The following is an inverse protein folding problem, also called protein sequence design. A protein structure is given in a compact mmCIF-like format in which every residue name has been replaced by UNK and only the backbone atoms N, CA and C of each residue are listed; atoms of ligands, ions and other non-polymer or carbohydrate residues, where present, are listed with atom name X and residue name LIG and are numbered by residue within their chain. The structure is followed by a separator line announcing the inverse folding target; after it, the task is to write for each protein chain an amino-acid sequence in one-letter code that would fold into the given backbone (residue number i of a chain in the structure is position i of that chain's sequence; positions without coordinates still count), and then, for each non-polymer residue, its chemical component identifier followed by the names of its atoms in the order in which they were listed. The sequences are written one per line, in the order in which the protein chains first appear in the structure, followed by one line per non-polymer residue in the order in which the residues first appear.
data_IF_377407675115
#
_entry.id   IF_377407675115
#
_cell.length_a   1.000
_cell.length_b   1.000
_cell.length_c   1.000
_cell.angle_alpha   90.00
_cell.angle_beta   90.00
_cell.angle_gamma   90.00
#
_symmetry.space_group_name_H-M   'P 1'
#
loop_
_entity.id
_entity.type
_entity.pdbx_description
1 polymer ?
#
# COMPACT_ATOMS: atom_id res chain seq x y z
N UNK A 1 -53.55 46.90 14.80
CA UNK A 1 -51.93 46.83 14.27
C UNK A 1 -51.21 45.30 14.06
N UNK A 2 -50.45 45.29 13.30
CA UNK A 2 -49.92 43.86 13.14
C UNK A 2 -48.91 43.35 13.56
N UNK A 3 -48.81 41.99 14.03
CA UNK A 3 -48.10 40.69 14.63
C UNK A 3 -46.73 41.27 13.97
N UNK A 4 -45.56 41.42 15.24
CA UNK A 4 -44.30 40.72 14.42
C UNK A 4 -43.32 40.17 15.99
N UNK A 5 -43.87 38.69 16.08
CA UNK A 5 -42.62 37.94 16.99
C UNK A 5 -41.12 37.41 16.13
N UNK A 6 -40.70 37.84 16.67
CA UNK A 6 -38.98 37.06 15.75
C UNK A 6 -39.03 36.06 16.89
N UNK A 7 -38.92 34.70 16.24
CA UNK A 7 -38.05 33.48 16.59
C UNK A 7 -36.74 33.69 15.68
N UNK A 8 -35.89 33.51 17.02
CA UNK A 8 -34.38 33.82 16.82
C UNK A 8 -33.85 32.12 17.29
N UNK A 9 -33.70 31.76 16.16
CA UNK A 9 -33.28 30.15 16.42
C UNK A 9 -32.01 29.61 15.84
N UNK A 10 -31.12 30.28 17.01
CA UNK A 10 -29.63 29.94 16.93
C UNK A 10 -29.67 28.78 16.87
N UNK A 11 -29.15 28.50 15.24
CA UNK A 11 -28.80 27.23 15.01
C UNK A 11 -27.16 26.88 15.26
N UNK A 12 -26.80 26.08 16.39
CA UNK A 12 -25.74 26.03 16.37
C UNK A 12 -25.10 24.91 15.58
N UNK A 13 -24.93 24.86 14.27
CA UNK A 13 -24.15 24.11 13.44
C UNK A 13 -22.88 23.96 14.66
N UNK A 14 -22.56 22.94 15.33
CA UNK A 14 -21.11 22.47 15.85
C UNK A 14 -20.59 22.29 14.27
N UNK A 15 -19.57 22.94 14.16
CA UNK A 15 -18.74 22.90 13.63
C UNK A 15 -17.45 21.93 14.84
N UNK A 16 -17.96 20.60 13.95
CA UNK A 16 -17.21 19.60 14.74
C UNK A 16 -15.82 20.28 13.80
N UNK A 17 -14.52 19.98 14.40
CA UNK A 17 -13.77 20.09 13.88
C UNK A 17 -12.98 19.49 12.78
N UNK A 18 -12.34 19.61 11.46
CA UNK A 18 -12.36 18.41 10.62
C UNK A 18 -10.88 18.10 11.01
N UNK A 19 -11.42 17.67 12.28
CA UNK A 19 -9.96 16.41 12.66
C UNK A 19 -9.80 15.42 10.81
N UNK A 20 -8.91 15.66 10.43
CA UNK A 20 -8.77 14.76 9.30
C UNK A 20 -8.73 13.16 9.81
N UNK A 21 -9.79 12.13 9.02
CA UNK A 21 -9.78 11.38 9.15
C UNK A 21 -8.11 10.43 9.37
N UNK A 22 -7.99 9.35 10.18
CA UNK A 22 -6.77 9.20 10.50
C UNK A 22 -7.05 7.94 9.94
N UNK A 23 -5.58 7.05 9.72
CA UNK A 23 -5.12 5.77 9.35
C UNK A 23 -6.01 4.54 9.80
N UNK A 24 -6.80 4.65 11.18
CA UNK A 24 -7.08 3.65 12.67
C UNK A 24 -8.83 4.11 11.83
N UNK A 25 -9.16 5.15 11.93
CA UNK A 25 -10.41 5.49 11.92
C UNK A 25 -10.94 5.25 10.26
N UNK A 26 -10.00 4.69 9.28
CA UNK A 26 -10.02 4.69 7.79
C UNK A 26 -10.09 2.87 8.17
N UNK A 27 -9.40 2.40 8.59
CA UNK A 27 -9.08 1.09 8.63
C UNK A 27 -10.38 0.43 9.97
N UNK A 28 -10.59 0.71 10.73
CA UNK A 28 -11.94 0.09 11.66
C UNK A 28 -13.59 0.53 10.60
N UNK A 29 -13.47 1.19 9.76
CA UNK A 29 -14.60 1.60 8.65
C UNK A 29 -14.51 0.78 7.61
N UNK A 30 -13.61 0.28 7.23
CA UNK A 30 -13.27 -0.73 6.16
C UNK A 30 -14.19 -1.88 5.62
N UNK A 31 -14.77 -1.82 5.02
CA UNK A 31 -15.65 -3.23 4.71
C UNK A 31 -15.36 -4.62 4.68
N UNK A 32 -16.08 -5.78 5.23
CA UNK A 32 -15.50 -6.94 5.65
C UNK A 32 -14.84 -7.64 4.25
N UNK A 33 -15.38 -6.82 2.96
CA UNK A 33 -15.05 -7.51 1.67
C UNK A 33 -13.88 -7.16 1.66
N UNK A 34 -13.29 -6.18 1.71
CA UNK A 34 -11.92 -5.82 2.06
C UNK A 34 -10.21 -6.74 2.60
N UNK A 35 -11.64 -6.82 3.46
CA UNK A 35 -10.51 -7.48 4.81
C UNK A 35 -11.46 -9.21 4.88
N UNK A 36 -11.18 -10.20 4.45
CA UNK A 36 -11.99 -11.19 4.70
C UNK A 36 -11.49 -11.95 6.07
N UNK A 37 -10.66 -11.77 5.82
CA UNK A 37 -9.80 -12.13 7.48
C UNK A 37 -10.10 -11.58 8.82
N UNK A 38 -10.50 -10.47 8.79
CA UNK A 38 -10.61 -9.45 9.55
C UNK A 38 -11.80 -9.05 9.83
N UNK A 39 -12.76 -9.56 11.02
CA UNK A 39 -13.63 -9.06 11.46
C UNK A 39 -13.54 -7.40 12.40
N UNK A 40 -14.68 -6.50 12.28
CA UNK A 40 -14.60 -5.28 12.87
C UNK A 40 -13.87 -5.36 14.63
N UNK A 41 -14.37 -6.06 15.03
CA UNK A 41 -14.09 -6.20 16.34
C UNK A 41 -12.43 -6.87 15.90
N UNK A 42 -11.81 -8.03 15.63
CA UNK A 42 -10.49 -7.58 15.40
C UNK A 42 -9.26 -6.69 15.01
N UNK A 43 -10.59 -5.70 13.72
CA UNK A 43 -9.38 -4.17 13.47
C UNK A 43 -9.60 -3.35 14.48
N UNK A 44 -10.81 -3.37 15.74
CA UNK A 44 -10.55 -2.33 16.94
C UNK A 44 -9.62 -3.18 18.03
N UNK A 45 -9.80 -4.74 18.04
CA UNK A 45 -9.04 -5.14 19.09
C UNK A 45 -7.39 -5.22 18.92
N UNK A 46 -7.24 -5.21 17.10
CA UNK A 46 -5.15 -5.11 17.18
C UNK A 46 -4.92 -3.71 17.55
N UNK A 47 -5.92 -2.24 17.32
CA UNK A 47 -5.70 -1.39 17.55
C UNK A 47 -5.54 -0.65 19.00
N UNK A 48 -5.90 -1.29 20.05
CA UNK A 48 -6.31 -0.87 21.34
C UNK A 48 -5.01 -1.90 21.92
N UNK A 49 -4.77 -2.97 21.29
CA UNK A 49 -3.89 -3.42 21.56
C UNK A 49 -2.27 -2.83 21.40
N UNK A 50 -1.96 -2.14 20.03
CA UNK A 50 -0.82 -1.72 19.71
C UNK A 50 -0.52 -0.54 20.46
N UNK A 51 -2.10 0.43 20.71
CA UNK A 51 -1.90 1.34 21.29
C UNK A 51 -1.56 1.36 23.07
N UNK A 52 -2.37 0.47 23.69
CA UNK A 52 -1.27 -0.15 24.74
C UNK A 52 -0.19 -0.49 25.16
N UNK A 53 0.58 -0.50 23.78
CA UNK A 53 1.75 -1.61 23.50
C UNK A 53 2.23 -2.58 24.36
N UNK A 54 0.94 -3.76 23.68
CA UNK A 54 0.56 -4.81 23.97
C UNK A 54 0.98 -5.39 22.48
N UNK A 55 1.19 -6.85 22.24
CA UNK A 55 1.36 -7.80 21.18
C UNK A 55 -0.21 -7.19 20.18
N UNK A 56 -0.34 -6.74 19.39
CA UNK A 56 -1.32 -6.54 18.55
C UNK A 56 -2.00 -8.09 17.98
N UNK A 57 -1.96 -8.92 18.46
CA UNK A 57 -2.05 -10.10 17.82
C UNK A 57 -4.19 -11.01 18.33
N UNK A 58 -4.62 -11.10 16.97
CA UNK A 58 -6.00 -11.60 16.88
C UNK A 58 -6.01 -12.70 16.18
N UNK A 59 -7.24 -13.21 16.61
CA UNK A 59 -7.56 -14.59 15.98
C UNK A 59 -8.27 -14.52 14.56
N UNK A 60 -7.93 -14.78 13.22
CA UNK A 60 -8.69 -14.41 12.43
C UNK A 60 -9.55 -15.46 12.08
N UNK A 61 -10.46 -14.84 10.87
CA UNK A 61 -11.99 -15.23 10.62
C UNK A 61 -11.55 -17.44 9.75
N UNK A 62 -10.16 -18.12 9.89
CA UNK A 62 -9.68 -18.84 9.52
C UNK A 62 -9.28 -19.63 10.76
N UNK A 63 -9.13 -19.29 12.25
CA UNK A 63 -9.00 -19.65 13.23
C UNK A 63 -7.30 -19.24 13.40
N UNK A 64 -6.73 -18.77 12.67
CA UNK A 64 -5.10 -18.55 12.81
C UNK A 64 -4.98 -16.80 13.10
N UNK A 65 -3.39 -16.78 13.42
CA UNK A 65 -3.02 -15.48 14.12
C UNK A 65 -3.04 -14.48 12.92
N UNK A 66 -2.91 -13.36 13.32
CA UNK A 66 -3.17 -12.16 12.20
C UNK A 66 -2.82 -11.29 13.24
N UNK A 67 -1.67 -10.29 13.26
CA UNK A 67 -0.61 -9.28 13.97
C UNK A 67 -0.90 -8.25 13.18
N UNK A 68 -1.38 -6.41 14.05
CA UNK A 68 -0.97 -5.48 13.83
C UNK A 68 1.03 -5.13 14.40
N UNK A 69 1.86 -5.01 12.86
CA UNK A 69 3.01 -4.96 13.87
C UNK A 69 3.28 -3.19 13.62
N UNK A 70 2.76 -2.17 12.86
CA UNK A 70 3.19 -1.00 13.03
C UNK A 70 1.59 -0.05 12.80
N UNK A 71 1.48 1.05 13.57
CA UNK A 71 0.26 1.67 13.75
C UNK A 71 0.89 3.20 13.70
N UNK A 72 0.42 4.20 12.99
CA UNK A 72 1.24 5.49 12.36
C UNK A 72 -0.09 6.56 12.26
N UNK A 73 -0.38 7.67 12.39
CA UNK A 73 -1.67 8.50 12.34
C UNK A 73 -1.94 8.09 10.56
N UNK A 74 -1.15 7.65 9.61
CA UNK A 74 -1.51 7.96 8.32
C UNK A 74 -1.22 6.95 7.86
N UNK A 75 -0.94 5.82 8.59
CA UNK A 75 -0.17 4.37 8.08
C UNK A 75 -0.52 2.92 9.15
N UNK A 76 -0.98 1.98 8.39
CA UNK A 76 -0.96 0.73 9.23
C UNK A 76 -0.24 -0.09 8.40
N UNK A 77 0.18 -1.39 9.42
CA UNK A 77 1.15 -2.56 8.63
C UNK A 77 0.71 -3.81 9.76
N UNK A 78 -0.08 -4.40 8.43
CA UNK A 78 -0.64 -6.31 9.42
C UNK A 78 0.47 -7.09 8.74
N UNK A 79 0.51 -8.28 9.52
CA UNK A 79 0.72 -9.24 9.42
C UNK A 79 -0.55 -10.66 8.73
N UNK A 80 -0.85 -10.61 8.45
CA UNK A 80 -2.59 -11.14 7.49
C UNK A 80 -2.29 -12.86 7.46
N UNK A 81 -1.48 -13.55 7.62
CA UNK A 81 -1.14 -15.10 7.90
C UNK A 81 0.18 -14.88 7.97
N UNK A 82 1.11 -16.17 8.33
CA UNK A 82 2.72 -16.27 7.94
C UNK A 82 3.07 -15.99 6.55
N UNK A 83 2.38 -16.08 5.81
CA UNK A 83 2.66 -15.94 4.41
C UNK A 83 1.91 -14.66 3.74
N UNK A 84 1.44 -13.93 4.13
CA UNK A 84 0.93 -12.50 3.52
C UNK A 84 0.68 -11.72 4.79
N UNK A 85 1.11 -10.15 4.38
CA UNK A 85 0.73 -9.02 4.75
C UNK A 85 0.20 -7.96 3.88
N UNK A 86 -0.15 -6.92 4.62
CA UNK A 86 -1.47 -6.03 4.27
C UNK A 86 -0.43 -4.17 4.71
N UNK A 87 -0.55 -3.91 4.07
CA UNK A 87 -0.30 -2.16 4.29
C UNK A 87 -1.41 -1.53 4.12
N UNK A 88 -1.69 -0.61 4.41
CA UNK A 88 -2.07 0.98 4.07
C UNK A 88 -1.41 2.58 4.55
N UNK A 89 -1.71 3.28 3.76
CA UNK A 89 -1.04 4.80 3.64
C UNK A 89 -2.11 5.36 3.48
N UNK A 90 -2.39 6.46 3.80
CA UNK A 90 -3.55 7.93 3.57
C UNK A 90 -2.18 8.80 2.96
N UNK A 91 -2.76 9.04 1.55
CA UNK A 91 -1.99 10.02 1.01
C UNK A 91 -2.67 11.35 0.85
N UNK A 92 -2.31 12.68 0.91
CA UNK A 92 -2.95 14.06 0.41
C UNK A 92 -2.45 14.16 -1.18
N UNK A 93 -4.00 14.12 -2.22
CA UNK A 93 -4.00 14.56 -3.26
C UNK A 93 -3.62 15.98 -3.47
N UNK A 94 -4.59 16.57 -2.59
CA UNK A 94 -4.63 18.55 -2.75
C UNK A 94 -4.80 18.50 -0.84
N UNK A 95 -4.83 19.92 -0.51
CA UNK A 95 -5.18 20.12 1.03
C UNK A 95 -6.95 19.70 1.31
N UNK A 96 -7.84 19.28 0.79
CA UNK A 96 -9.17 18.89 1.09
C UNK A 96 -9.14 17.12 0.79
N UNK A 97 -8.82 16.90 0.22
CA UNK A 97 -8.74 15.11 -0.30
C UNK A 97 -7.72 14.89 -0.18
N UNK A 98 -7.77 13.18 0.82
CA UNK A 98 -7.03 12.07 0.74
C UNK A 98 -7.80 10.64 0.15
N UNK A 99 -6.52 9.97 -0.50
CA UNK A 99 -6.77 8.46 -0.82
C UNK A 99 -6.12 7.60 -0.23
N UNK A 100 -6.39 6.29 -0.26
CA UNK A 100 -6.08 5.29 1.01
C UNK A 100 -5.07 4.23 -0.30
N UNK A 101 -4.08 4.05 -0.21
CA UNK A 101 -3.03 3.03 -1.08
C UNK A 101 -3.03 1.85 -0.13
N UNK A 102 -3.37 0.94 -0.80
CA UNK A 102 -3.31 -0.10 0.35
C UNK A 102 -2.22 -1.32 -0.57
N UNK A 103 -1.49 -2.01 0.15
CA UNK A 103 -0.48 -2.92 -0.83
C UNK A 103 -0.94 -4.58 0.11
N UNK A 104 -1.52 -5.19 -0.63
CA UNK A 104 -1.26 -6.56 -0.31
C UNK A 104 -0.18 -7.68 -0.77
N UNK A 105 0.82 -8.64 0.16
CA UNK A 105 1.71 -9.13 -0.20
C UNK A 105 1.45 -10.46 0.41
N UNK A 106 1.33 -11.22 -1.23
CA UNK A 106 1.86 -12.70 -0.67
C UNK A 106 2.95 -13.48 -0.89
N UNK A 107 3.59 -13.93 -0.09
CA UNK A 107 4.67 -14.70 0.18
C UNK A 107 4.88 -16.23 -0.45
N UNK A 108 4.29 -16.27 -1.74
CA UNK A 108 4.22 -17.65 -2.28
C UNK A 108 5.78 -18.70 -2.49
N UNK A 109 6.54 -18.87 -3.25
CA UNK A 109 7.71 -19.67 -3.64
C UNK A 109 8.56 -18.09 -3.55
N UNK A 110 8.31 -16.88 -4.01
CA UNK A 110 8.51 -15.38 -4.22
C UNK A 110 7.59 -14.65 -3.52
N UNK A 111 8.21 -13.87 -2.94
CA UNK A 111 7.25 -12.36 -2.71
C UNK A 111 6.28 -11.57 -4.27
N UNK A 112 5.37 -11.03 -3.82
CA UNK A 112 4.40 -10.65 -4.87
C UNK A 112 3.78 -10.06 -4.38
N UNK A 113 3.13 -8.51 -4.82
CA UNK A 113 2.34 -7.43 -4.05
C UNK A 113 1.35 -6.81 -5.44
N UNK A 114 0.08 -6.56 -4.81
CA UNK A 114 -0.98 -6.10 -5.58
C UNK A 114 -0.81 -4.31 -4.94
N UNK A 115 -0.93 -3.66 -5.43
CA UNK A 115 -1.25 -1.99 -4.85
C UNK A 115 -2.46 -1.61 -5.66
N UNK A 116 -3.63 -1.33 -4.51
CA UNK A 116 -4.89 -0.69 -5.22
C UNK A 116 -4.91 0.60 -4.48
N UNK A 117 -5.98 1.53 -5.04
CA UNK A 117 -6.28 2.71 -4.54
C UNK A 117 -7.85 2.95 -3.99
N UNK A 118 -7.91 3.33 -2.83
CA UNK A 118 -9.29 3.71 -2.44
C UNK A 118 -9.70 5.07 -2.01
N UNK A 119 -11.05 5.46 -2.27
CA UNK A 119 -11.57 6.47 -1.61
C UNK A 119 -11.26 6.02 0.28
N UNK A 120 -11.58 6.99 0.61
CA UNK A 120 -11.70 7.12 2.68
C UNK A 120 -12.96 6.50 3.07
N UNK A 121 -14.00 6.36 2.23
CA UNK A 121 -15.07 5.32 2.21
C UNK A 121 -14.85 4.21 1.36
N UNK A 122 -14.04 3.97 0.79
CA UNK A 122 -13.60 2.63 0.37
C UNK A 122 -14.22 2.25 -0.53
N UNK A 123 -14.28 3.08 -1.61
CA UNK A 123 -14.62 2.88 -3.16
C UNK A 123 -13.46 2.86 -3.85
N UNK A 124 -13.41 1.57 -4.46
CA UNK A 124 -12.16 1.49 -6.07
C UNK A 124 -12.09 2.42 -6.85
N UNK A 125 -10.67 2.99 -6.51
CA UNK A 125 -9.90 4.25 -7.74
C UNK A 125 -9.33 3.40 -8.51
N UNK A 126 -9.50 3.87 -10.43
CA UNK A 126 -8.19 3.64 -10.98
C UNK A 126 -6.46 3.83 -10.41
N UNK A 127 -6.13 2.51 -10.18
CA UNK A 127 -4.54 2.54 -10.11
C UNK A 127 -3.64 3.27 -10.79
N UNK A 128 -3.87 3.43 -12.10
CA UNK A 128 -3.24 3.78 -13.02
C UNK A 128 -3.25 5.52 -12.94
N UNK A 129 -4.32 5.80 -12.34
CA UNK A 129 -4.83 7.36 -12.30
C UNK A 129 -3.51 8.06 -10.83
N UNK A 130 -2.85 6.51 -9.75
CA UNK A 130 -2.08 7.01 -8.57
C UNK A 130 -0.45 6.74 -8.94
N UNK A 131 -0.04 5.53 -9.95
CA UNK A 131 0.58 4.69 -9.88
C UNK A 131 1.25 3.70 -11.56
N UNK A 132 1.76 3.92 -12.17
CA UNK A 132 2.65 3.20 -13.04
C UNK A 132 3.46 2.49 -12.61
N UNK A 133 2.36 0.78 -12.16
CA UNK A 133 3.11 -0.48 -12.03
C UNK A 133 4.69 -0.07 -12.36
N UNK A 134 5.59 -0.76 -12.14
CA UNK A 134 7.20 -1.15 -12.85
C UNK A 134 7.21 -2.01 -13.62
N UNK A 135 7.82 -2.11 -14.91
CA UNK A 135 7.67 -2.88 -15.66
C UNK A 135 9.05 -3.68 -15.48
N UNK A 136 8.86 -4.72 -16.14
CA UNK A 136 10.64 -5.76 -15.86
C UNK A 136 11.79 -4.99 -16.67
N UNK A 137 11.51 -4.14 -17.61
CA UNK A 137 12.80 -3.18 -17.93
C UNK A 137 13.49 -1.86 -17.22
N UNK A 138 11.91 -1.46 -16.14
CA UNK A 138 12.44 -0.22 -15.43
C UNK A 138 13.36 -0.92 -14.03
N UNK A 139 13.40 -2.91 -13.74
CA UNK A 139 14.39 -3.06 -13.09
C UNK A 139 15.93 -3.49 -13.89
N UNK A 140 16.21 -3.27 -15.17
CA UNK A 140 17.01 -3.69 -15.97
C UNK A 140 17.79 -2.75 -16.29
N UNK A 141 19.13 -2.54 -16.40
CA UNK A 141 20.49 -1.26 -16.97
C UNK A 141 21.15 -1.96 -18.43
N UNK A 142 20.40 -2.52 -18.86
CA UNK A 142 20.80 -3.38 -20.21
C UNK A 142 21.40 -2.14 -20.76
N UNK A 143 22.52 -1.73 -21.71
CA UNK A 143 22.74 -0.85 -22.73
C UNK A 143 22.52 -1.34 -23.78
N UNK A 144 21.96 -0.70 -24.47
CA UNK A 144 21.33 -0.62 -26.21
C UNK A 144 22.35 -1.19 -26.80
N UNK A 145 23.70 -1.04 -26.53
CA UNK A 145 24.92 -1.55 -27.57
C UNK A 145 25.20 -2.97 -27.03
N UNK A 146 24.55 -3.64 -26.39
CA UNK A 146 24.88 -4.67 -25.70
C UNK A 146 23.66 -5.46 -26.76
N UNK A 147 24.59 -5.97 -28.07
CA UNK A 147 24.12 -7.22 -28.54
C UNK A 147 24.11 -8.57 -28.27
N UNK A 148 23.70 -8.89 -26.63
CA UNK A 148 24.46 -10.07 -26.16
C UNK A 148 22.73 -11.07 -26.20
N UNK A 149 23.00 -12.58 -27.16
CA UNK A 149 21.81 -13.32 -27.13
C UNK A 149 21.75 -13.90 -25.91
N UNK A 150 22.69 -13.78 -24.64
CA UNK A 150 22.61 -14.81 -23.87
C UNK A 150 21.82 -13.87 -22.56
N UNK A 151 21.86 -12.65 -22.30
CA UNK A 151 20.84 -11.61 -21.51
C UNK A 151 19.72 -11.28 -22.39
N UNK A 152 19.79 -11.54 -24.07
CA UNK A 152 18.24 -11.88 -24.42
C UNK A 152 17.43 -12.90 -23.59
N UNK A 153 18.07 -14.16 -24.08
CA UNK A 153 17.64 -15.41 -23.55
C UNK A 153 17.51 -15.42 -21.93
N UNK A 154 18.33 -14.62 -21.27
CA UNK A 154 17.81 -14.44 -19.74
C UNK A 154 16.71 -14.19 -19.28
N UNK A 155 16.56 -12.65 -19.98
CA UNK A 155 15.21 -11.53 -19.93
C UNK A 155 14.32 -12.34 -20.24
N UNK A 156 14.25 -13.79 -21.56
CA UNK A 156 12.64 -14.14 -21.73
C UNK A 156 12.09 -15.58 -20.99
N UNK A 157 13.55 -15.78 -19.93
CA UNK A 157 12.88 -16.35 -18.75
C UNK A 157 12.08 -16.03 -17.40
N UNK A 158 12.23 -14.30 -17.68
CA UNK A 158 11.48 -13.39 -16.61
C UNK A 158 9.93 -13.63 -16.98
N UNK A 159 9.12 -14.76 -17.47
CA UNK A 159 7.96 -14.57 -17.53
C UNK A 159 6.60 -14.01 -17.31
N UNK A 160 7.38 -13.77 -15.68
CA UNK A 160 5.98 -12.99 -14.56
C UNK A 160 7.06 -11.91 -14.14
N UNK A 161 6.86 -10.74 -13.95
CA UNK A 161 7.16 -9.79 -13.04
C UNK A 161 6.73 -9.46 -11.81
N UNK A 162 7.41 -10.48 -10.37
CA UNK A 162 6.96 -10.18 -9.65
C UNK A 162 7.97 -8.98 -8.58
N UNK A 163 7.22 -8.76 -7.77
CA UNK A 163 7.62 -7.71 -7.01
C UNK A 163 7.37 -7.20 -5.96
N UNK A 164 8.11 -6.98 -4.86
CA UNK A 164 7.38 -6.67 -3.81
C UNK A 164 7.38 -5.55 -3.44
N UNK A 165 6.50 -5.17 -2.72
CA UNK A 165 5.68 -3.44 -2.79
C UNK A 165 5.76 -3.14 -1.27
N UNK A 166 6.41 -1.66 -0.88
CA UNK A 166 6.74 -1.47 0.51
C UNK A 166 6.25 -0.15 0.90
N UNK A 167 5.48 0.24 1.78
CA UNK A 167 5.04 1.60 2.03
C UNK A 167 5.53 1.96 3.30
N UNK A 168 6.45 3.34 3.10
CA UNK A 168 7.28 3.87 4.36
C UNK A 168 6.38 4.64 4.90
N UNK A 169 5.81 3.87 6.49
CA UNK A 169 5.40 4.43 8.02
C UNK A 169 6.17 6.06 8.11
N UNK A 170 7.17 6.71 7.55
CA UNK A 170 7.92 8.14 7.64
C UNK A 170 7.88 8.87 6.78
N UNK A 171 6.91 8.46 5.56
CA UNK A 171 7.18 9.18 4.79
C UNK A 171 6.43 9.25 3.47
N UNK A 172 6.34 10.03 2.51
CA UNK A 172 5.55 9.09 1.29
C UNK A 172 5.92 8.86 0.03
N UNK A 173 6.74 7.47 0.47
CA UNK A 173 7.52 6.70 -0.15
C UNK A 173 6.62 5.38 -0.37
N UNK A 174 7.51 4.57 -1.92
CA UNK A 174 7.31 3.39 -2.18
C UNK A 174 8.23 3.02 -2.58
N UNK A 175 8.56 1.47 -2.49
CA UNK A 175 9.57 1.31 -3.00
C UNK A 175 9.06 -0.56 -3.36
N UNK A 176 9.66 -0.75 -4.82
CA UNK A 176 9.25 -1.82 -5.05
C UNK A 176 10.48 -2.89 -5.29
N UNK A 177 11.16 -4.02 -4.84
CA UNK A 177 12.12 -4.64 -4.48
C UNK A 177 12.04 -5.46 -5.73
N UNK A 178 12.89 -6.02 -6.80
CA UNK A 178 12.94 -7.22 -7.89
C UNK A 178 13.02 -8.08 -7.24
N UNK A 179 11.89 -9.11 -6.88
CA UNK A 179 11.62 -10.46 -6.59
C UNK A 179 11.82 -11.48 -7.52
N UNK A 180 11.60 -11.08 -8.53
CA UNK A 180 11.68 -12.17 -10.20
C UNK A 180 13.01 -12.91 -10.23
N UNK A 181 14.07 -12.59 -9.83
CA UNK A 181 15.16 -13.51 -9.79
C UNK A 181 15.34 -14.55 -8.86
N UNK A 182 14.62 -14.29 -8.17
CA UNK A 182 14.72 -15.54 -6.97
C UNK A 182 13.70 -16.66 -7.45
N UNK A 183 12.73 -16.67 -8.54
CA UNK A 183 12.46 -17.90 -8.97
C UNK A 183 12.97 -17.97 -10.49
N UNK A 184 13.62 -17.61 -10.96
CA UNK A 184 14.50 -17.66 -12.32
C UNK A 184 15.83 -18.87 -12.22
N UNK A 185 15.85 -19.52 -13.24
CA UNK A 185 17.26 -20.91 -13.02
C UNK A 185 18.27 -19.87 -12.52
N UNK A 186 19.53 -20.01 -12.05
CA UNK A 186 20.40 -19.76 -11.62
C UNK A 186 21.59 -19.69 -12.64
N UNK A 187 21.61 -19.78 -13.90
CA UNK A 187 22.54 -19.67 -15.20
C UNK A 187 22.07 -18.18 -15.58
N UNK A 188 20.74 -18.35 -15.83
CA UNK A 188 20.06 -16.82 -16.19
C UNK A 188 19.94 -15.80 -15.59
N UNK A 189 19.84 -16.27 -14.10
CA UNK A 189 19.77 -15.14 -12.72
C UNK A 189 21.38 -14.24 -12.87
N UNK A 190 22.79 -15.53 -12.47
CA UNK A 190 24.03 -14.89 -13.02
C UNK A 190 24.07 -14.04 -14.40
N UNK A 191 23.33 -14.78 -15.55
CA UNK A 191 23.61 -13.67 -16.38
C UNK A 191 22.85 -12.22 -16.01
N UNK A 192 21.85 -11.99 -15.28
CA UNK A 192 21.12 -10.43 -15.28
C UNK A 192 21.84 -10.07 -14.30
N UNK A 193 22.14 -10.57 -13.74
CA UNK A 193 22.85 -9.88 -11.92
C UNK A 193 23.87 -8.28 -11.90
N UNK A 194 24.19 -8.77 -12.94
CA UNK A 194 25.09 -7.26 -13.76
C UNK A 194 24.22 -5.95 -13.67
N UNK A 195 23.16 -6.59 -14.61
CA UNK A 195 22.42 -5.49 -15.10
C UNK A 195 21.30 -5.16 -14.08
N UNK A 196 20.76 -6.12 -12.85
CA UNK A 196 19.67 -5.39 -12.18
C UNK A 196 19.50 -4.13 -11.63
N UNK A 197 18.60 -3.57 -11.53
CA UNK A 197 18.28 -2.75 -10.40
C UNK A 197 17.41 -3.39 -9.65
N UNK A 198 18.12 -3.50 -8.08
CA UNK A 198 16.99 -4.33 -6.99
C UNK A 198 16.06 -4.00 -6.16
N UNK A 199 16.07 -2.26 -6.23
CA UNK A 199 14.75 -2.19 -5.86
C UNK A 199 14.54 -0.45 -6.91
N UNK A 200 13.38 -0.11 -6.65
CA UNK A 200 12.83 1.25 -7.43
C UNK A 200 12.18 1.80 -6.22
N UNK A 201 12.43 3.24 -5.96
CA UNK A 201 11.77 4.24 -5.39
C UNK A 201 10.98 5.25 -6.48
N UNK A 202 9.46 5.37 -5.54
CA UNK A 202 8.66 6.41 -5.78
C UNK A 202 8.77 7.24 -4.76
N UNK A 203 8.30 8.32 -5.07
CA UNK A 203 8.01 9.57 -4.05
C UNK A 203 6.36 10.04 -4.64
N UNK A 204 5.81 10.12 -3.56
CA UNK A 204 4.21 10.55 -3.41
C UNK A 204 4.76 12.48 -4.34
N UNK A 205 4.13 12.46 -5.27
CA UNK A 205 4.00 14.04 -5.82
C UNK A 205 2.75 14.25 -6.57
N UNK A 206 2.36 15.67 -6.18
CA UNK A 206 0.96 15.99 -7.36
C UNK A 206 0.05 15.16 -7.36
N UNK A 207 -0.17 14.43 -6.09
CA UNK A 207 -1.51 13.47 -5.86
C UNK A 207 -0.96 11.73 -7.35
N UNK A 208 0.12 11.71 -6.98
CA UNK A 208 0.46 10.48 -7.39
C UNK A 208 2.23 9.77 -7.40
N UNK A 209 2.41 8.56 -7.31
CA UNK A 209 3.86 8.10 -7.03
C UNK A 209 4.40 8.47 -8.43
N UNK A 210 5.54 9.28 -8.19
CA UNK A 210 6.51 9.11 -9.43
C UNK A 210 7.45 8.56 -8.94
N UNK A 211 8.38 7.89 -10.21
CA UNK A 211 10.21 7.30 -9.69
C UNK A 211 10.82 8.10 -9.83
N UNK A 212 11.77 7.96 -8.79
CA UNK A 212 12.64 8.77 -8.37
C UNK A 212 14.00 8.41 -8.97
N UNK A 213 13.60 9.25 -10.45
CA UNK A 213 15.21 8.67 -11.42
C UNK A 213 16.09 9.56 -10.55
N UNK A 214 17.43 8.48 -10.44
CA UNK A 214 18.37 9.53 -9.67
C UNK A 214 19.25 10.01 -11.38
N UNK A 215 19.42 11.98 -10.62
CA UNK A 215 19.16 12.84 -11.33
C UNK A 215 21.53 12.35 -11.68
#
# INVERSE_FOLDING_TARGET
MKKLYTFISVALLGMAPLFGQTAKDCFKAMPDSLTPLLTEVNKADCIDFLESKMKAEVTNRLGQKSEMTELAPDYIRMQMTSRSFWQMKMLNVNDSTRVVCTISTVNGPVPDSDVCFYTTEWQELSASSFLQMPVLEDFLSVPDSLNDNGVRQAMSQADMTLVMANLSSKNDTLTFSFTTPRYMDSEANDVLKPFIRPVLKYVWREGRFVPVTSL
#
